data_IF_704157920333
#
_entry.id   IF_704157920333
#
_cell.length_a   1.000
_cell.length_b   1.000
_cell.length_c   1.000
_cell.angle_alpha   90.00
_cell.angle_beta   90.00
_cell.angle_gamma   90.00
#
_symmetry.space_group_name_H-M   'P 1'
#
loop_
_entity.id
_entity.type
_entity.pdbx_description
1 polymer ?
#
# COMPACT_ATOMS: atom_id res chain seq x y z
N UNK A 1 -33.21 -45.75 78.81
CA UNK A 1 -34.17 -44.81 78.38
C UNK A 1 -33.80 -44.53 77.08
N UNK A 2 -34.78 -44.27 76.13
CA UNK A 2 -35.30 -44.64 74.93
C UNK A 2 -34.67 -43.75 73.92
N UNK A 3 -33.92 -44.11 72.70
CA UNK A 3 -34.04 -43.14 72.02
C UNK A 3 -34.59 -43.70 70.60
N UNK A 4 -35.49 -42.20 69.87
CA UNK A 4 -36.56 -42.55 69.40
C UNK A 4 -35.49 -41.97 67.68
N UNK A 5 -35.49 -42.61 66.98
CA UNK A 5 -34.74 -42.58 65.47
C UNK A 5 -35.80 -41.76 64.64
N UNK A 6 -36.15 -40.58 64.12
CA UNK A 6 -36.91 -40.09 63.27
C UNK A 6 -35.91 -40.44 61.74
N UNK A 7 -36.19 -41.02 61.24
CA UNK A 7 -35.65 -40.90 59.58
C UNK A 7 -36.46 -40.24 58.32
N UNK A 8 -35.49 -39.29 57.95
CA UNK A 8 -36.19 -37.84 57.25
C UNK A 8 -36.06 -38.29 55.87
N UNK A 9 -36.68 -39.39 54.70
CA UNK A 9 -36.53 -39.35 53.65
C UNK A 9 -36.42 -37.86 52.91
N UNK A 10 -35.51 -38.05 52.20
CA UNK A 10 -35.16 -36.83 50.91
C UNK A 10 -35.93 -37.19 49.69
N UNK A 11 -36.43 -36.70 49.29
CA UNK A 11 -37.33 -36.54 47.94
C UNK A 11 -36.06 -36.03 47.08
N UNK A 12 -35.66 -36.50 45.94
CA UNK A 12 -34.69 -35.69 44.89
C UNK A 12 -35.92 -35.52 43.80
N UNK A 13 -36.12 -34.36 43.40
CA UNK A 13 -36.60 -34.22 42.34
C UNK A 13 -35.78 -33.72 40.96
N UNK A 14 -35.48 -34.48 40.45
CA UNK A 14 -34.40 -34.12 39.14
C UNK A 14 -35.35 -33.42 38.04
N UNK A 15 -34.71 -31.99 38.54
CA UNK A 15 -35.12 -31.31 36.71
C UNK A 15 -34.62 -31.59 35.70
N UNK A 16 -35.26 -32.18 34.59
CA UNK A 16 -34.03 -32.17 33.61
C UNK A 16 -34.40 -30.64 33.05
N UNK A 17 -33.12 -30.12 32.91
CA UNK A 17 -33.21 -28.73 31.66
C UNK A 17 -33.12 -28.81 30.40
N UNK A 18 -34.37 -29.08 29.54
CA UNK A 18 -34.02 -29.38 27.80
C UNK A 18 -33.08 -27.98 27.67
N UNK A 19 -32.07 -28.33 27.15
CA UNK A 19 -31.21 -27.64 26.35
C UNK A 19 -31.73 -27.06 24.87
N UNK A 20 -32.36 -25.74 24.88
CA UNK A 20 -32.83 -25.59 23.22
C UNK A 20 -31.93 -25.39 22.21
N UNK A 21 -31.31 -25.92 21.76
CA UNK A 21 -30.56 -25.62 20.58
C UNK A 21 -30.78 -24.77 19.82
N UNK A 22 -30.40 -23.56 19.53
CA UNK A 22 -30.88 -22.70 18.71
C UNK A 22 -29.72 -23.08 18.09
N UNK A 23 -30.30 -23.18 16.29
CA UNK A 23 -29.97 -23.62 15.55
C UNK A 23 -29.68 -22.34 14.47
N UNK A 24 -28.71 -21.49 14.51
CA UNK A 24 -29.07 -20.08 13.23
C UNK A 24 -29.62 -20.16 12.79
N UNK A 25 -30.60 -19.56 12.66
CA UNK A 25 -31.98 -19.13 11.33
C UNK A 25 -31.14 -18.85 10.13
N UNK A 26 -31.65 -19.78 9.20
CA UNK A 26 -31.70 -19.42 7.70
C UNK A 26 -31.77 -18.40 7.45
N UNK A 27 -30.71 -17.72 6.72
CA UNK A 27 -31.14 -15.76 6.37
C UNK A 27 -32.43 -15.97 5.28
N UNK A 28 -33.34 -15.18 5.33
CA UNK A 28 -34.26 -14.86 4.47
C UNK A 28 -34.26 -15.08 2.70
N UNK A 29 -34.89 -15.95 1.78
CA UNK A 29 -34.25 -15.84 0.49
C UNK A 29 -34.55 -14.99 -0.17
N UNK A 30 -35.26 -13.55 0.39
CA UNK A 30 -34.85 -12.36 -0.80
C UNK A 30 -34.20 -11.44 -0.06
N UNK A 31 -32.62 -11.67 0.48
CA UNK A 31 -31.80 -10.45 0.31
C UNK A 31 -31.28 -10.03 -0.92
N UNK A 32 -31.57 -8.88 -1.52
CA UNK A 32 -31.16 -8.37 -2.41
C UNK A 32 -29.73 -8.37 -2.94
N UNK A 33 -29.27 -8.95 -3.66
CA UNK A 33 -28.23 -9.47 -4.30
C UNK A 33 -27.42 -8.07 -4.30
N UNK A 34 -26.44 -7.65 -3.20
CA UNK A 34 -25.58 -6.33 -3.79
C UNK A 34 -25.35 -5.83 -5.14
N UNK A 35 -25.53 -5.28 -5.53
CA UNK A 35 -24.83 -4.78 -6.96
C UNK A 35 -23.79 -5.00 -6.73
N UNK A 36 -23.14 -4.86 -8.33
CA UNK A 36 -21.10 -5.26 -8.05
C UNK A 36 -20.62 -3.83 -7.67
N UNK A 37 -19.86 -4.00 -6.96
CA UNK A 37 -19.12 -2.75 -6.03
C UNK A 37 -18.42 -2.45 -7.96
N UNK A 38 -18.66 -1.08 -8.02
CA UNK A 38 -17.85 -0.27 -8.72
C UNK A 38 -16.55 -0.43 -8.29
N UNK A 39 -15.70 -1.17 -9.66
CA UNK A 39 -14.19 -0.80 -9.51
C UNK A 39 -13.65 0.71 -9.04
N UNK A 40 -12.73 0.32 -8.34
CA UNK A 40 -12.50 1.66 -7.79
C UNK A 40 -11.76 2.28 -9.23
N UNK A 41 -11.63 3.85 -9.70
CA UNK A 41 -11.13 4.56 -10.45
C UNK A 41 -9.45 4.52 -10.38
N UNK A 42 -8.53 4.22 -9.40
CA UNK A 42 -7.73 3.83 -9.14
C UNK A 42 -7.37 2.73 -8.17
N UNK A 43 -7.16 1.34 -9.10
CA UNK A 43 -6.88 0.15 -7.79
C UNK A 43 -5.63 0.32 -7.10
N UNK A 44 -6.00 -0.36 -5.95
CA UNK A 44 -4.51 -0.77 -5.42
C UNK A 44 -3.40 -1.89 -6.22
N UNK A 45 -2.48 -1.77 -6.29
CA UNK A 45 -1.38 -2.54 -7.34
C UNK A 45 -0.23 -2.69 -6.15
N UNK A 46 0.58 -3.61 -6.07
CA UNK A 46 2.07 -3.65 -5.63
C UNK A 46 2.92 -4.55 -6.62
N UNK A 47 4.27 -3.54 -6.57
CA UNK A 47 5.47 -3.99 -7.07
C UNK A 47 5.83 -4.90 -6.04
N UNK A 48 6.82 -6.02 -6.54
CA UNK A 48 7.86 -6.66 -5.81
C UNK A 48 8.57 -7.39 -6.73
N UNK A 49 9.58 -7.21 -6.14
CA UNK A 49 11.16 -7.71 -6.45
C UNK A 49 12.41 -8.28 -5.03
N UNK A 50 13.07 -8.83 -5.76
CA UNK A 50 14.41 -9.61 -4.69
C UNK A 50 15.50 -8.77 -5.40
N UNK A 51 16.43 -8.17 -4.03
CA UNK A 51 17.56 -7.50 -4.42
C UNK A 51 18.58 -7.81 -3.23
N UNK A 52 19.88 -8.99 -3.12
CA UNK A 52 20.66 -9.10 -2.51
C UNK A 52 19.79 -10.19 -1.50
N UNK A 53 18.85 -11.04 -1.83
CA UNK A 53 17.93 -11.51 -0.80
C UNK A 53 16.91 -11.24 -0.43
N UNK A 54 17.06 -9.85 -0.25
CA UNK A 54 16.02 -9.32 0.63
C UNK A 54 14.82 -8.63 -0.30
N UNK A 55 13.47 -9.42 -0.08
CA UNK A 55 12.28 -8.97 -0.43
C UNK A 55 12.26 -7.45 -0.11
N UNK A 56 11.61 -7.11 -1.63
CA UNK A 56 11.53 -5.61 -1.54
C UNK A 56 9.87 -5.28 -2.41
N UNK A 57 9.24 -4.26 -1.43
CA UNK A 57 7.59 -4.10 -2.30
C UNK A 57 7.50 -2.69 -2.53
N UNK A 58 6.43 -2.05 -3.12
CA UNK A 58 5.89 -1.03 -3.30
C UNK A 58 4.30 -1.02 -3.45
N UNK A 59 3.58 -0.68 -2.84
CA UNK A 59 2.33 -0.49 -2.87
C UNK A 59 1.95 0.81 -2.75
N UNK A 60 0.81 0.87 -3.81
CA UNK A 60 0.05 1.86 -4.35
C UNK A 60 -0.86 1.92 -5.09
N UNK A 61 -2.08 3.15 -5.46
CA UNK A 61 -2.92 2.77 -6.12
C UNK A 61 -2.58 3.46 -7.39
N UNK A 62 -3.04 2.66 -8.63
CA UNK A 62 -2.58 3.21 -10.01
C UNK A 62 -3.80 4.09 -10.92
N UNK A 63 -3.39 5.04 -11.00
CA UNK A 63 -4.51 6.19 -11.56
C UNK A 63 -3.99 6.05 -13.44
N UNK A 64 -5.08 6.06 -13.80
CA UNK A 64 -5.08 5.80 -15.29
C UNK A 64 -5.05 7.35 -15.84
N UNK A 65 -4.59 6.89 -16.96
CA UNK A 65 -4.33 8.53 -17.89
C UNK A 65 -5.93 9.12 -18.54
N UNK A 66 -6.03 8.04 -18.86
CA UNK A 66 -8.21 8.20 -18.89
C UNK A 66 -8.12 9.55 -20.48
N UNK A 67 -7.53 9.61 -21.14
CA UNK A 67 -7.67 10.81 -22.45
C UNK A 67 -7.41 12.10 -21.37
N UNK A 68 -6.70 12.13 -20.40
CA UNK A 68 -5.79 13.13 -20.30
C UNK A 68 -4.17 13.38 -20.78
N UNK A 69 -3.81 12.91 -21.89
CA UNK A 69 -2.72 12.87 -22.47
C UNK A 69 -1.99 14.46 -22.52
N UNK A 70 -1.15 14.42 -22.28
CA UNK A 70 -0.49 15.92 -22.36
C UNK A 70 -0.74 17.00 -20.86
N UNK A 71 -1.72 16.44 -20.07
CA UNK A 71 -2.29 16.99 -19.07
C UNK A 71 -2.26 16.13 -17.56
N UNK A 72 -1.11 15.65 -17.49
CA UNK A 72 -0.51 14.97 -16.22
C UNK A 72 0.08 15.91 -15.37
N UNK A 73 1.50 15.96 -16.14
CA UNK A 73 2.60 16.51 -15.41
C UNK A 73 2.67 18.39 -15.76
N UNK A 74 1.79 18.48 -16.49
CA UNK A 74 1.96 20.38 -16.54
C UNK A 74 1.57 20.93 -15.83
N UNK A 75 2.02 21.76 -15.88
CA UNK A 75 2.33 23.22 -14.72
C UNK A 75 0.38 23.40 -14.26
N UNK A 76 -0.44 23.22 -15.21
CA UNK A 76 -1.78 23.58 -15.01
C UNK A 76 -2.40 21.61 -15.19
N UNK A 77 -1.73 20.41 -14.70
CA UNK A 77 -2.35 19.24 -15.05
C UNK A 77 -2.73 18.75 -13.72
N UNK A 78 -3.16 17.49 -13.77
CA UNK A 78 -3.63 16.73 -12.89
C UNK A 78 -2.73 16.82 -11.58
N UNK A 79 -1.58 16.85 -11.48
CA UNK A 79 -0.71 16.85 -10.19
C UNK A 79 -1.03 18.24 -9.45
N UNK A 80 -0.41 19.42 -10.33
CA UNK A 80 -0.70 20.34 -10.18
C UNK A 80 -1.48 20.69 -8.83
N UNK A 81 -2.56 20.55 -8.70
CA UNK A 81 -3.61 20.42 -8.04
C UNK A 81 -3.42 19.81 -6.37
N UNK A 82 -2.05 18.82 -6.64
CA UNK A 82 -1.53 18.74 -5.14
C UNK A 82 -1.20 19.40 -4.55
N UNK A 83 -1.63 19.54 -2.89
CA UNK A 83 -1.37 20.89 -2.31
C UNK A 83 0.52 20.71 -1.79
N UNK A 84 1.10 19.92 -1.96
CA UNK A 84 2.20 19.75 -1.96
C UNK A 84 3.05 19.73 -3.29
N UNK A 85 2.38 20.22 -4.23
CA UNK A 85 2.72 20.57 -5.68
C UNK A 85 4.61 21.48 -5.63
N UNK A 86 5.85 21.09 -6.43
CA UNK A 86 5.53 20.02 -7.11
C UNK A 86 6.17 18.67 -6.53
N UNK A 87 6.15 18.32 -5.22
CA UNK A 87 6.24 16.96 -4.67
C UNK A 87 4.51 16.03 -4.75
N UNK A 88 5.28 15.01 -5.27
CA UNK A 88 3.64 14.18 -5.71
C UNK A 88 3.91 12.80 -5.02
N UNK A 89 2.92 12.19 -4.33
CA UNK A 89 3.00 10.67 -3.84
C UNK A 89 3.02 9.71 -4.56
N UNK A 90 3.27 9.40 -5.57
CA UNK A 90 3.50 8.84 -7.37
C UNK A 90 2.98 7.78 -7.37
N UNK A 91 1.66 7.99 -7.31
CA UNK A 91 0.06 7.40 -7.05
C UNK A 91 -1.24 8.13 -6.94
N UNK A 92 -2.36 7.70 -6.37
CA UNK A 92 -3.31 8.33 -6.41
C UNK A 92 -3.92 7.67 -5.06
N UNK A 93 -4.84 8.29 -3.97
CA UNK A 93 -5.48 7.89 -2.99
C UNK A 93 -4.54 8.04 -1.83
N UNK A 94 -4.30 6.61 -1.16
CA UNK A 94 -3.02 6.22 -0.29
C UNK A 94 -1.67 7.12 -0.55
N UNK A 95 -1.09 6.96 0.54
CA UNK A 95 0.50 7.20 0.06
C UNK A 95 1.32 5.92 -0.98
N UNK A 96 1.64 6.06 -1.45
CA UNK A 96 2.96 4.73 -1.92
C UNK A 96 3.66 4.47 -0.56
N UNK A 97 3.71 3.27 -0.47
CA UNK A 97 4.54 2.52 0.33
C UNK A 97 5.92 1.86 0.03
N UNK A 98 7.39 2.24 0.48
CA UNK A 98 7.62 1.20 0.33
C UNK A 98 7.58 -0.07 1.78
N UNK A 99 8.69 -0.91 1.42
CA UNK A 99 9.16 -2.10 2.23
C UNK A 99 9.85 -2.95 1.72
N UNK A 100 10.81 -2.80 3.04
CA UNK A 100 11.98 -3.79 2.82
C UNK A 100 12.59 -4.64 3.83
N UNK A 101 12.87 -6.02 3.64
CA UNK A 101 13.22 -6.71 4.62
C UNK A 101 14.80 -7.00 5.08
N UNK A 102 15.55 -5.94 4.11
CA UNK A 102 17.49 -5.51 4.17
C UNK A 102 17.45 -4.47 3.77
N UNK A 103 18.89 -3.85 4.40
CA UNK A 103 19.27 -2.39 4.17
C UNK A 103 20.08 -2.50 2.59
N UNK A 104 19.02 -1.20 2.23
CA UNK A 104 19.49 -0.91 0.52
C UNK A 104 20.09 0.50 0.88
N UNK A 105 20.52 1.02 -0.76
CA UNK A 105 20.79 1.67 -0.97
C UNK A 105 20.29 2.06 -2.39
N UNK A 106 19.53 3.08 -1.98
CA UNK A 106 18.63 3.84 -3.15
C UNK A 106 18.89 4.80 -3.87
N UNK A 107 19.72 4.79 -5.13
CA UNK A 107 20.64 5.89 -5.57
C UNK A 107 21.96 5.81 -4.71
N UNK A 108 22.21 7.17 -3.71
CA UNK A 108 22.87 8.00 -2.49
C UNK A 108 22.23 7.48 -1.54
N UNK A 109 21.33 7.05 -1.53
CA UNK A 109 20.23 7.33 -0.26
C UNK A 109 20.68 6.18 0.72
N UNK A 110 20.95 5.95 1.95
CA UNK A 110 21.01 5.04 2.46
C UNK A 110 19.52 4.74 3.24
N UNK A 111 18.88 3.21 2.83
CA UNK A 111 17.10 3.05 3.83
C UNK A 111 17.73 1.56 4.31
N UNK A 112 17.62 1.67 5.71
CA UNK A 112 17.44 0.69 6.66
C UNK A 112 16.32 -0.60 6.29
N UNK A 113 16.24 -1.65 6.64
CA UNK A 113 15.58 -2.67 6.97
C UNK A 113 14.31 -1.98 7.11
N UNK A 114 12.97 -2.02 7.02
CA UNK A 114 11.70 -0.80 7.48
C UNK A 114 10.45 -0.65 6.29
N UNK A 115 9.45 0.19 6.42
CA UNK A 115 8.83 1.32 6.14
C UNK A 115 9.27 2.34 5.76
N UNK A 116 8.40 2.62 4.54
CA UNK A 116 8.69 4.12 3.85
C UNK A 116 7.79 4.57 3.28
N UNK A 117 7.50 6.01 3.03
CA UNK A 117 6.38 6.44 2.11
C UNK A 117 7.67 6.94 1.05
N UNK A 118 7.17 6.50 -0.35
CA UNK A 118 7.84 7.29 -1.65
C UNK A 118 6.75 8.85 -2.04
N UNK A 119 7.65 9.52 -2.38
CA UNK A 119 7.30 10.58 -2.89
C UNK A 119 8.39 11.01 -4.26
N UNK A 120 7.90 11.56 -4.90
CA UNK A 120 8.39 12.09 -6.22
C UNK A 120 8.72 13.69 -6.63
N UNK A 121 9.55 14.05 -6.30
CA UNK A 121 9.57 15.94 -6.81
C UNK A 121 9.46 16.17 -8.43
N UNK A 122 8.84 16.73 -8.72
CA UNK A 122 8.56 16.61 -10.62
C UNK A 122 9.20 18.23 -10.92
N UNK A 123 9.62 18.73 -9.86
CA UNK A 123 9.92 20.38 -10.47
C UNK A 123 10.92 20.57 -11.72
N UNK A 124 11.52 19.50 -11.96
CA UNK A 124 12.63 19.49 -13.09
C UNK A 124 11.99 18.51 -13.76
N UNK A 125 10.89 18.79 -15.25
CA UNK A 125 10.39 17.77 -16.01
C UNK A 125 11.65 16.75 -16.50
N UNK A 126 12.80 17.27 -16.65
CA UNK A 126 14.15 16.34 -17.43
C UNK A 126 15.02 15.77 -16.18
N UNK A 127 14.66 15.89 -15.08
CA UNK A 127 15.44 15.31 -13.76
C UNK A 127 14.60 15.33 -12.12
N UNK A 128 13.39 14.04 -12.62
CA UNK A 128 12.53 14.27 -11.14
C UNK A 128 14.02 13.89 -9.89
N UNK A 129 12.88 14.05 -8.69
CA UNK A 129 13.60 13.41 -7.75
C UNK A 129 13.23 12.56 -6.98
N UNK A 130 13.29 11.33 -6.23
CA UNK A 130 12.82 10.52 -5.58
C UNK A 130 13.45 10.69 -4.01
N UNK A 131 12.52 10.84 -3.33
CA UNK A 131 12.11 11.17 -2.32
C UNK A 131 11.68 10.08 -1.17
N UNK A 132 12.52 9.52 0.01
CA UNK A 132 12.07 8.44 1.13
C UNK A 132 11.48 8.92 2.08
N UNK A 133 10.61 8.87 2.77
CA UNK A 133 10.20 9.47 3.71
C UNK A 133 9.85 8.53 5.11
N UNK A 134 10.39 8.91 6.04
CA UNK A 134 10.11 7.84 7.34
C UNK A 134 8.29 7.66 7.95
N UNK A 135 7.95 8.90 7.39
CA UNK A 135 6.16 8.86 7.87
C UNK A 135 5.71 7.68 7.41
N UNK A 136 4.74 7.00 8.01
CA UNK A 136 4.51 6.20 7.22
C UNK A 136 2.56 6.23 7.68
N UNK A 137 1.78 5.27 6.99
CA UNK A 137 0.46 5.46 7.30
C UNK A 137 -0.43 6.32 6.92
N UNK A 138 0.03 7.54 6.42
CA UNK A 138 -0.55 8.74 6.05
C UNK A 138 -1.25 8.79 4.78
N UNK A 139 -2.39 9.41 4.77
CA UNK A 139 -3.03 9.63 3.69
C UNK A 139 -1.99 10.76 2.28
N UNK A 140 -2.47 10.19 1.38
CA UNK A 140 -1.28 10.40 0.21
C UNK A 140 -0.98 12.13 -0.04
N UNK A 141 -1.70 13.11 0.55
CA UNK A 141 -1.60 14.62 1.12
C UNK A 141 -0.79 14.89 1.71
N UNK A 142 -0.80 14.08 2.66
CA UNK A 142 0.12 14.63 3.92
C UNK A 142 1.46 14.45 3.58
N UNK A 143 2.34 15.47 2.96
CA UNK A 143 3.72 15.34 3.10
C UNK A 143 4.32 16.33 4.20
N UNK A 144 5.57 15.39 4.69
CA UNK A 144 6.37 16.21 6.10
C UNK A 144 7.65 16.09 5.35
N UNK A 145 8.55 17.22 4.70
CA UNK A 145 9.77 17.38 4.30
C UNK A 145 10.87 16.72 5.77
N UNK A 146 10.25 17.33 6.71
CA UNK A 146 10.95 17.61 7.90
C UNK A 146 11.04 15.60 8.23
N UNK A 147 10.82 14.95 7.90
CA UNK A 147 10.77 13.36 7.77
C UNK A 147 11.65 12.71 6.64
N UNK A 148 12.24 13.37 5.45
CA UNK A 148 12.42 12.82 4.94
C UNK A 148 13.72 11.86 5.24
N UNK A 149 13.98 10.76 5.07
CA UNK A 149 15.24 10.03 4.95
C UNK A 149 16.49 10.28 4.06
N UNK A 150 15.79 11.01 3.17
CA UNK A 150 16.79 11.29 1.71
C UNK A 150 16.31 11.36 0.49
N UNK A 151 16.67 12.24 0.08
CA UNK A 151 16.67 12.57 -1.46
C UNK A 151 17.72 11.95 -2.75
N UNK A 152 16.96 11.22 -3.67
CA UNK A 152 17.78 10.81 -4.92
C UNK A 152 17.41 11.08 -6.05
N UNK A 153 18.31 11.98 -7.21
CA UNK A 153 18.03 11.98 -8.58
C UNK A 153 17.55 10.51 -9.88
N UNK A 154 16.63 10.64 -10.34
CA UNK A 154 15.94 9.55 -11.13
C UNK A 154 16.24 9.96 -12.37
N UNK A 155 16.78 8.88 -13.14
CA UNK A 155 16.88 8.93 -14.45
C UNK A 155 15.86 9.10 -15.19
N UNK A 156 15.67 9.85 -15.78
CA UNK A 156 14.56 10.06 -16.97
C UNK A 156 14.38 9.52 -18.18
N UNK A 157 13.55 8.82 -18.52
CA UNK A 157 13.21 8.54 -20.08
C UNK A 157 12.06 8.18 -20.78
N UNK A 158 11.78 7.79 -21.78
CA UNK A 158 10.46 7.51 -22.08
C UNK A 158 9.83 6.35 -22.23
N UNK A 159 8.72 5.28 -22.14
CA UNK A 159 8.45 4.49 -22.30
C UNK A 159 8.11 4.01 -23.70
N UNK A 160 8.36 2.81 -24.41
CA UNK A 160 8.62 2.38 -25.63
C UNK A 160 7.15 2.71 -26.51
N UNK A 161 6.02 2.65 -25.69
CA UNK A 161 4.61 3.31 -25.67
C UNK A 161 4.16 3.99 -24.60
N UNK A 162 2.87 4.42 -24.56
CA UNK A 162 2.25 5.43 -23.73
C UNK A 162 1.88 4.22 -22.32
N UNK A 163 2.29 4.51 -20.91
CA UNK A 163 2.02 3.50 -20.21
C UNK A 163 0.35 4.06 -19.36
N UNK A 164 -0.69 3.82 -19.84
CA UNK A 164 -2.35 4.38 -19.39
C UNK A 164 -2.15 4.52 -18.06
N UNK A 165 -1.93 3.37 -17.15
CA UNK A 165 -2.09 2.53 -15.95
C UNK A 165 -0.70 3.41 -15.23
N UNK A 166 -0.80 4.24 -14.06
CA UNK A 166 0.27 4.18 -13.69
C UNK A 166 1.12 2.88 -13.07
N UNK A 167 2.41 2.45 -12.67
CA UNK A 167 2.81 1.35 -12.57
C UNK A 167 4.57 1.38 -12.26
N UNK A 168 4.39 1.49 -10.79
CA UNK A 168 6.05 0.63 -10.22
C UNK A 168 6.32 -0.49 -10.70
N UNK A 169 7.93 -0.66 -10.95
CA UNK A 169 8.47 -1.82 -11.24
C UNK A 169 9.73 -2.07 -10.34
N UNK A 170 10.34 -3.23 -10.18
CA UNK A 170 11.00 -3.32 -9.23
C UNK A 170 11.82 -5.02 -9.52
N UNK A 171 12.78 -4.78 -10.52
CA UNK A 171 14.05 -5.58 -11.50
C UNK A 171 15.16 -5.54 -10.49
N UNK A 172 15.89 -7.04 -10.05
CA UNK A 172 16.84 -7.73 -9.51
C UNK A 172 17.27 -8.73 -9.99
N UNK A 173 18.74 -8.34 -9.65
CA UNK A 173 20.19 -8.97 -9.83
C UNK A 173 20.88 -9.42 -9.10
N UNK A 174 21.01 -10.70 -8.84
CA UNK A 174 21.74 -10.61 -7.53
C UNK A 174 21.84 -9.50 -6.59
N UNK A 175 22.76 -8.86 -6.38
CA UNK A 175 23.17 -7.53 -5.36
C UNK A 175 22.33 -6.59 -5.75
N UNK A 176 22.08 -6.06 -7.00
CA UNK A 176 21.81 -5.07 -7.88
C UNK A 176 20.49 -5.05 -8.25
N UNK A 177 20.03 -3.86 -8.77
CA UNK A 177 18.88 -3.57 -9.31
C UNK A 177 18.34 -2.78 -9.61
N UNK A 178 17.03 -1.96 -10.31
CA UNK A 178 16.65 -1.05 -10.33
C UNK A 178 14.66 -0.47 -9.96
N UNK A 179 14.77 0.10 -9.43
CA UNK A 179 13.19 0.83 -9.18
C UNK A 179 12.79 1.83 -10.59
N UNK A 180 11.49 1.27 -11.19
CA UNK A 180 10.97 2.19 -12.11
C UNK A 180 9.44 2.72 -11.65
N UNK A 181 9.18 3.78 -11.95
CA UNK A 181 8.13 4.68 -11.95
C UNK A 181 7.90 4.67 -13.38
N UNK A 182 6.95 4.51 -14.12
CA UNK A 182 6.35 4.57 -15.53
C UNK A 182 4.48 5.07 -15.61
N UNK A 183 4.32 6.30 -16.27
CA UNK A 183 2.97 7.31 -16.73
C UNK A 183 3.07 7.64 -17.09
N UNK A 184 2.00 7.22 -18.42
CA UNK A 184 1.87 8.24 -19.66
C UNK A 184 3.13 8.30 -20.36
N UNK A 185 3.67 9.36 -21.17
CA UNK A 185 5.12 9.61 -22.06
C UNK A 185 6.43 9.63 -20.90
N UNK A 186 6.43 9.33 -19.25
CA UNK A 186 7.46 9.54 -18.83
C UNK A 186 7.80 8.08 -17.85
N UNK A 187 8.91 7.88 -17.99
CA UNK A 187 9.61 6.92 -17.00
C UNK A 187 11.05 7.28 -16.28
N UNK A 188 10.91 7.20 -15.18
CA UNK A 188 11.57 7.63 -14.47
C UNK A 188 12.19 6.03 -13.25
N UNK A 189 13.54 6.14 -13.09
CA UNK A 189 14.72 5.28 -12.72
C UNK A 189 15.51 5.42 -11.91
N UNK A 190 15.81 4.44 -10.62
CA UNK A 190 16.78 5.36 -9.63
C UNK A 190 17.62 3.19 -9.31
N UNK A 191 18.82 3.47 -9.56
CA UNK A 191 19.37 2.10 -9.35
C UNK A 191 19.19 1.85 -7.95
N UNK A 192 19.34 0.33 -7.53
CA UNK A 192 19.57 -0.11 -6.33
C UNK A 192 20.15 -1.58 -5.79
N UNK A 193 21.12 -0.90 -4.59
CA UNK A 193 21.67 -2.27 -4.47
C UNK A 193 21.37 -2.45 -2.85
N UNK A 194 21.82 -4.15 -2.76
CA UNK A 194 22.09 -4.46 -1.12
C UNK A 194 23.41 -3.30 -0.38
N UNK A 195 22.52 -3.42 0.65
CA UNK A 195 23.59 -2.83 1.66
C UNK A 195 24.09 -3.76 2.04
N UNK A 196 25.85 -4.03 2.59
CA UNK A 196 26.49 -4.54 3.58
C UNK A 196 26.54 -4.58 4.17
#
# INVERSE_FOLDING_TARGET
MKHLLVCAGLVFAATTVLAQQNAPASPPPNAPASAPKKAPASPPEKATGTIGGHEISISYSSPGVKGREGKIFTKDGLISHNPHYPVWRAGANGATTLETAGDLMIGDVHVPAGKYTLFVDISDPDQWTLIVNKKTGEWGLAYDGSQDLGKTKMQMSKPSSMVENLKWDIKGDGGKGTITLAWEDHEASVPVMAHK
#
